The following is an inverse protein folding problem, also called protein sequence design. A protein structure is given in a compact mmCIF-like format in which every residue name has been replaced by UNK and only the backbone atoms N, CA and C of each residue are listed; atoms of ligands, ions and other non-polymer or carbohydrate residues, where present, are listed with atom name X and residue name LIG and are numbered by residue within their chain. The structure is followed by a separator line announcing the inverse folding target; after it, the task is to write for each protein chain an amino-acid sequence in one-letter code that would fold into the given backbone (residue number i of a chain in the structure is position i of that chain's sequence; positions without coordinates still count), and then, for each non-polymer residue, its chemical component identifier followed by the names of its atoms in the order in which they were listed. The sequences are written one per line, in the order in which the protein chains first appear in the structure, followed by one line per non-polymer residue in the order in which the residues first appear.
data_IF_183364911861
#
_entry.id   IF_183364911861
#
_cell.length_a   1.000
_cell.length_b   1.000
_cell.length_c   1.000
_cell.angle_alpha   90.00
_cell.angle_beta   90.00
_cell.angle_gamma   90.00
#
_symmetry.space_group_name_H-M   'P 1'
#
loop_
_entity.id
_entity.type
_entity.pdbx_description
1 polymer ?
#
# COMPACT_ATOMS: atom_id res chain seq x y z
N UNK A 1 15.67 66.21 15.99
CA UNK A 1 15.98 64.46 15.36
C UNK A 1 14.72 64.00 15.52
N UNK A 2 14.17 63.85 14.20
CA UNK A 2 12.60 63.37 13.96
C UNK A 2 12.03 62.70 14.22
N UNK A 3 10.70 62.37 15.22
CA UNK A 3 9.77 61.45 15.72
C UNK A 3 9.54 60.85 14.43
N UNK A 4 8.76 61.09 13.08
CA UNK A 4 8.29 60.38 12.24
C UNK A 4 9.08 59.24 12.05
N UNK A 5 10.65 59.02 11.95
CA UNK A 5 11.58 57.53 11.39
C UNK A 5 11.13 56.25 12.82
N UNK A 6 10.93 56.45 14.00
CA UNK A 6 10.90 56.03 15.01
C UNK A 6 9.17 54.73 14.36
N UNK A 7 7.97 55.38 14.24
CA UNK A 7 7.07 55.03 13.98
C UNK A 7 7.13 53.79 12.63
N UNK A 8 7.67 54.36 11.41
CA UNK A 8 7.84 53.16 9.96
C UNK A 8 8.44 52.40 10.36
N UNK A 9 9.95 52.55 11.85
CA UNK A 9 10.83 50.93 12.09
C UNK A 9 10.01 49.90 12.82
N UNK A 10 8.72 50.47 13.56
CA UNK A 10 8.14 50.24 14.34
C UNK A 10 6.94 48.48 14.12
N UNK A 11 6.47 49.12 12.89
CA UNK A 11 5.47 48.61 12.08
C UNK A 11 6.16 47.59 11.47
N UNK A 12 7.87 48.29 11.03
CA UNK A 12 8.12 47.00 9.48
C UNK A 12 8.61 45.43 11.12
N UNK A 13 8.97 45.90 12.26
CA UNK A 13 9.25 44.71 13.41
C UNK A 13 7.77 43.65 13.56
N UNK A 14 6.83 44.33 13.56
CA UNK A 14 5.46 43.58 13.73
C UNK A 14 4.87 42.63 12.61
N UNK A 15 5.17 43.32 11.40
CA UNK A 15 4.74 42.81 9.91
C UNK A 15 6.23 41.70 9.82
N UNK A 16 7.10 42.03 9.89
CA UNK A 16 7.90 40.63 9.47
C UNK A 16 7.74 39.55 10.00
N UNK A 17 7.54 39.61 11.66
CA UNK A 17 7.34 38.71 12.44
C UNK A 17 5.74 37.98 12.15
N UNK A 18 4.88 38.88 11.92
CA UNK A 18 3.50 38.00 11.27
C UNK A 18 3.54 37.20 9.88
N UNK A 19 4.20 38.04 8.94
CA UNK A 19 4.52 37.36 7.29
C UNK A 19 5.84 35.87 7.88
N UNK A 20 6.38 36.11 9.24
CA UNK A 20 7.33 34.41 9.38
C UNK A 20 6.41 33.77 9.53
N UNK A 21 5.15 33.80 10.66
CA UNK A 21 4.55 32.80 11.22
C UNK A 21 3.25 32.18 10.02
N UNK A 22 3.12 33.57 9.22
CA UNK A 22 2.09 32.70 7.64
C UNK A 22 2.82 32.40 7.01
N UNK A 23 3.97 32.28 6.47
CA UNK A 23 4.79 31.16 5.90
C UNK A 23 5.52 29.95 6.67
N UNK A 24 5.22 29.89 8.07
CA UNK A 24 5.58 28.42 8.93
C UNK A 24 4.07 27.87 8.28
N UNK A 25 3.22 28.66 8.90
CA UNK A 25 1.63 27.85 8.91
C UNK A 25 1.31 27.18 7.82
N UNK A 26 1.40 28.34 6.15
CA UNK A 26 1.35 27.65 5.09
C UNK A 26 1.80 26.39 4.47
N UNK A 27 3.30 26.33 4.96
CA UNK A 27 4.42 25.17 4.76
C UNK A 27 4.03 24.14 5.41
N UNK A 28 3.52 23.91 6.94
CA UNK A 28 3.75 22.72 7.74
C UNK A 28 1.88 22.56 7.22
N UNK A 29 0.90 23.46 6.62
CA UNK A 29 -0.28 23.08 5.96
C UNK A 29 0.06 21.84 4.41
N UNK A 30 0.92 22.25 4.13
CA UNK A 30 1.60 22.07 2.19
C UNK A 30 2.20 20.49 2.62
N UNK A 31 2.84 20.43 4.08
CA UNK A 31 3.56 19.18 4.55
C UNK A 31 2.12 18.15 4.91
N UNK A 32 1.42 18.89 5.49
CA UNK A 32 0.34 17.84 6.13
C UNK A 32 -0.48 17.44 4.66
N UNK A 33 -0.68 17.98 3.83
CA UNK A 33 -1.52 18.06 2.84
C UNK A 33 -0.34 16.48 2.22
N UNK A 34 0.46 16.75 1.80
CA UNK A 34 1.52 15.72 1.39
C UNK A 34 1.22 14.30 2.09
N UNK A 35 1.68 14.91 3.30
CA UNK A 35 2.03 13.31 3.97
C UNK A 35 0.38 12.64 3.84
N UNK A 36 -0.94 13.05 4.14
CA UNK A 36 -2.26 12.88 3.44
C UNK A 36 -2.16 12.08 1.99
N UNK A 37 -1.81 12.62 1.37
CA UNK A 37 -1.58 12.20 -0.02
C UNK A 37 -0.95 10.54 -0.25
N UNK A 38 0.65 11.17 0.62
CA UNK A 38 1.33 9.68 0.90
C UNK A 38 0.82 8.70 1.55
N UNK A 39 0.17 8.83 2.30
CA UNK A 39 -0.21 8.06 2.77
C UNK A 39 -1.65 6.95 2.32
N UNK A 40 -2.37 7.73 1.53
CA UNK A 40 -3.17 7.34 0.51
C UNK A 40 -2.86 6.50 -0.62
N UNK A 41 -1.78 6.94 -0.74
CA UNK A 41 -1.02 6.24 -2.38
C UNK A 41 -0.67 5.38 -2.05
N UNK A 42 0.05 5.14 -0.51
CA UNK A 42 0.61 3.74 0.19
C UNK A 42 -0.25 3.10 1.36
N UNK A 43 -1.55 3.34 0.99
CA UNK A 43 -2.57 2.34 1.68
C UNK A 43 -3.53 1.42 0.71
N UNK A 44 -3.23 1.97 -0.64
CA UNK A 44 -3.31 0.50 -1.71
C UNK A 44 -2.48 -0.42 -1.83
N UNK A 45 -2.27 -1.42 -0.76
CA UNK A 45 -1.55 -2.35 -0.82
C UNK A 45 -2.18 -3.54 0.24
N UNK A 46 -3.06 -3.62 -0.27
CA UNK A 46 -4.44 -4.96 0.27
C UNK A 46 -5.55 -4.63 0.25
N UNK A 47 -6.68 -4.12 -0.97
CA UNK A 47 -7.85 -4.73 -1.15
C UNK A 47 -8.36 -5.06 -2.29
N UNK A 48 -7.07 -6.45 -2.02
CA UNK A 48 -7.70 -7.95 -3.21
C UNK A 48 -8.94 -8.34 -2.52
N UNK A 49 -9.97 -8.33 -3.38
CA UNK A 49 -10.73 -9.47 -3.76
C UNK A 49 -11.12 -10.34 -2.47
N UNK A 50 -11.90 -10.53 -1.22
CA UNK A 50 -12.18 -11.13 -0.27
C UNK A 50 -12.97 -12.37 -0.58
N UNK A 51 -13.04 -12.33 -1.99
CA UNK A 51 -13.98 -13.51 -2.32
C UNK A 51 -12.98 -14.63 -2.76
N UNK A 52 -12.43 -15.58 -1.82
CA UNK A 52 -11.48 -16.47 -1.78
C UNK A 52 -10.10 -16.36 -1.18
N UNK A 53 -9.83 -16.53 0.10
CA UNK A 53 -9.33 -16.64 0.78
C UNK A 53 -8.88 -17.99 0.79
N UNK A 54 -8.09 -18.85 0.30
CA UNK A 54 -8.58 -19.82 0.27
C UNK A 54 -7.88 -20.45 1.54
N UNK A 55 -8.77 -21.46 1.65
CA UNK A 55 -8.33 -22.01 3.59
C UNK A 55 -6.43 -23.07 3.33
N UNK A 56 -5.99 -21.92 3.90
CA UNK A 56 -4.71 -21.94 3.93
C UNK A 56 -4.51 -23.90 4.13
N UNK A 57 -3.97 -24.86 3.08
CA UNK A 57 -3.72 -25.94 3.53
C UNK A 57 -2.78 -26.60 4.90
N UNK A 58 -3.27 -26.98 6.10
CA UNK A 58 -2.69 -27.60 6.81
C UNK A 58 -1.97 -29.07 6.89
N UNK A 59 -0.68 -29.21 7.23
CA UNK A 59 -0.19 -30.48 7.13
C UNK A 59 -1.14 -31.19 7.30
N UNK A 60 -1.14 -32.68 6.99
CA UNK A 60 -2.11 -34.08 7.48
C UNK A 60 -3.02 -33.73 6.81
N UNK A 61 -4.09 -32.57 6.41
CA UNK A 61 -5.39 -32.23 5.50
C UNK A 61 -5.35 -32.91 4.46
N UNK A 62 -5.86 -33.83 4.17
CA UNK A 62 -6.42 -34.43 2.68
C UNK A 62 -6.30 -33.15 1.78
N UNK A 63 -5.58 -33.23 0.77
CA UNK A 63 -5.02 -32.47 -0.30
C UNK A 63 -6.43 -32.49 -1.40
N UNK A 64 -6.44 -30.78 -1.40
CA UNK A 64 -7.71 -30.79 -2.12
C UNK A 64 -7.65 -31.35 -3.58
N UNK A 65 -9.01 -31.71 -4.10
CA UNK A 65 -8.99 -32.68 -5.30
C UNK A 65 -8.59 -31.34 -6.36
N UNK A 66 -8.24 -31.99 -7.70
CA UNK A 66 -8.14 -30.78 -9.03
C UNK A 66 -8.16 -31.85 -10.21
N UNK A 67 -8.53 -30.90 -11.29
CA UNK A 67 -8.67 -31.79 -12.36
C UNK A 67 -7.97 -30.76 -13.54
N UNK A 68 -7.24 -31.14 -14.15
CA UNK A 68 -5.94 -30.57 -15.06
C UNK A 68 -6.38 -30.81 -16.58
N UNK A 69 -5.59 -30.89 -17.63
CA UNK A 69 -5.66 -31.29 -19.22
C UNK A 69 -4.32 -31.25 -18.96
N UNK A 70 -3.84 -33.08 -19.47
CA UNK A 70 -2.63 -33.89 -19.74
C UNK A 70 -1.74 -32.91 -20.52
N UNK A 71 -0.86 -33.40 -21.07
CA UNK A 71 -0.24 -33.41 -22.65
C UNK A 71 -0.30 -33.96 -23.39
N UNK A 72 -1.53 -35.22 -23.47
CA UNK A 72 -1.81 -35.75 -24.81
C UNK A 72 -3.69 -35.10 -24.46
N UNK A 73 -4.04 -33.92 -23.83
CA UNK A 73 -5.19 -33.28 -23.98
C UNK A 73 -6.76 -34.36 -23.39
N UNK A 74 -6.11 -35.53 -22.52
CA UNK A 74 -6.71 -35.90 -21.09
C UNK A 74 -7.00 -35.62 -20.07
N UNK A 75 -8.20 -35.44 -19.67
CA UNK A 75 -8.49 -35.05 -18.13
C UNK A 75 -7.78 -35.82 -17.06
N UNK A 76 -7.39 -35.04 -15.68
CA UNK A 76 -6.24 -36.23 -15.26
C UNK A 76 -6.68 -35.33 -13.67
N UNK A 77 -7.07 -36.22 -12.71
CA UNK A 77 -6.96 -35.66 -11.31
C UNK A 77 -6.50 -36.51 -10.66
N UNK A 78 -6.61 -35.60 -9.34
CA UNK A 78 -5.18 -35.55 -8.76
C UNK A 78 -5.60 -37.03 -7.86
N UNK A 79 -6.87 -37.15 -7.65
CA UNK A 79 -7.88 -38.55 -7.03
C UNK A 79 -7.45 -39.54 -7.72
N UNK A 80 -6.99 -39.29 -8.81
CA UNK A 80 -6.36 -40.17 -9.77
C UNK A 80 -5.14 -41.58 -9.61
N UNK A 81 -4.41 -40.39 -8.37
CA UNK A 81 -3.01 -41.03 -7.91
C UNK A 81 -3.22 -42.00 -7.02
N UNK A 82 -4.55 -41.96 -5.88
CA UNK A 82 -4.18 -42.62 -4.67
C UNK A 82 -4.25 -44.14 -4.59
N UNK A 83 -3.59 -44.36 -3.00
CA UNK A 83 -2.76 -45.64 -2.88
C UNK A 83 -1.10 -45.45 -3.29
N UNK A 84 -0.46 -44.01 -4.04
CA UNK A 84 0.80 -44.32 -4.42
C UNK A 84 1.35 -42.55 -3.67
N UNK A 85 2.27 -42.96 -2.97
CA UNK A 85 2.84 -41.82 -2.88
C UNK A 85 3.32 -40.62 -3.70
N UNK A 86 3.17 -39.35 -3.75
CA UNK A 86 2.68 -38.22 -4.84
C UNK A 86 3.13 -36.83 -4.16
N UNK A 87 4.04 -36.32 -5.18
CA UNK A 87 4.38 -35.04 -5.31
C UNK A 87 4.14 -34.32 -6.35
N UNK A 88 3.51 -32.70 -5.42
CA UNK A 88 2.95 -31.74 -6.46
C UNK A 88 4.09 -30.89 -6.82
N UNK A 89 3.89 -30.47 -7.46
CA UNK A 89 5.12 -29.07 -8.43
C UNK A 89 4.06 -27.88 -8.88
N UNK A 90 4.31 -26.90 -8.86
CA UNK A 90 3.35 -25.71 -9.34
C UNK A 90 4.55 -25.15 -9.94
N UNK A 91 5.04 -24.87 -11.37
CA UNK A 91 5.88 -24.69 -12.09
C UNK A 91 5.54 -23.39 -12.85
N UNK A 92 6.38 -22.29 -13.80
CA UNK A 92 5.77 -21.58 -14.64
C UNK A 92 7.03 -21.92 -15.51
N UNK A 93 6.53 -21.80 -16.91
CA UNK A 93 7.95 -21.55 -18.09
C UNK A 93 8.45 -20.43 -18.05
N UNK A 94 7.68 -19.01 -18.08
CA UNK A 94 8.21 -17.79 -17.85
C UNK A 94 6.87 -16.62 -18.07
#
# INVERSE_FOLDING_TARGET
MSRKRKRIAARKKKQRQQRLYTIIGVVGLVLLLGAVIFAVNNSQESSGNTAGRATAVSVGAVAPDFELVSISGEPVKLSDYQGRPVAVTFMHTW
#
